data_IF_768275915298
#
_entry.id   IF_768275915298
#
_cell.length_a   1.000
_cell.length_b   1.000
_cell.length_c   1.000
_cell.angle_alpha   90.00
_cell.angle_beta   90.00
_cell.angle_gamma   90.00
#
_symmetry.space_group_name_H-M   'P 1'
#
loop_
_entity.id
_entity.type
_entity.pdbx_description
1 polymer ?
#
# COMPACT_ATOMS: atom_id res chain seq x y z
N UNK A 1 -7.59 -9.55 -18.27
CA UNK A 1 -6.93 -8.73 -17.38
C UNK A 1 -6.79 -9.82 -16.16
N UNK A 2 -8.01 -10.09 -15.42
CA UNK A 2 -8.43 -10.95 -14.22
C UNK A 2 -7.42 -12.04 -14.36
N UNK A 3 -8.28 -12.63 -15.48
CA UNK A 3 -7.32 -14.17 -15.85
C UNK A 3 -6.06 -14.15 -15.74
N UNK A 4 -5.21 -13.01 -16.22
CA UNK A 4 -3.78 -13.26 -16.41
C UNK A 4 -3.35 -13.20 -15.07
N UNK A 5 -3.99 -12.45 -14.23
CA UNK A 5 -3.25 -11.90 -12.79
C UNK A 5 -3.59 -13.45 -12.15
N UNK A 6 -5.02 -14.35 -12.23
CA UNK A 6 -5.19 -15.44 -11.50
C UNK A 6 -4.02 -16.80 -11.70
N UNK A 7 -3.71 -15.94 -13.65
CA UNK A 7 -2.33 -17.40 -13.90
C UNK A 7 -0.68 -16.85 -13.25
N UNK A 8 -1.07 -15.88 -13.16
CA UNK A 8 0.21 -14.90 -12.51
C UNK A 8 1.72 -14.91 -13.66
N UNK A 9 0.60 -14.76 -15.14
CA UNK A 9 1.08 -14.46 -16.15
C UNK A 9 1.30 -12.92 -16.41
N UNK A 10 2.55 -12.12 -17.09
CA UNK A 10 2.55 -11.01 -16.88
C UNK A 10 2.57 -10.90 -18.52
N UNK A 11 2.72 -11.55 -19.23
CA UNK A 11 2.61 -11.33 -21.00
C UNK A 11 1.25 -10.83 -21.24
N UNK A 12 0.93 -12.10 -20.27
CA UNK A 12 -0.78 -11.82 -21.06
C UNK A 12 -1.66 -11.62 -20.48
N UNK A 13 -0.66 -10.91 -19.50
CA UNK A 13 -1.76 -9.33 -19.24
C UNK A 13 -1.52 -7.84 -19.74
N UNK A 14 -0.14 -7.74 -20.56
CA UNK A 14 0.26 -6.39 -21.11
C UNK A 14 -0.49 -6.93 -22.64
N UNK A 15 -0.55 -8.29 -23.20
CA UNK A 15 -1.27 -8.66 -24.69
C UNK A 15 -3.02 -8.13 -23.95
N UNK A 16 -3.62 -8.46 -23.16
CA UNK A 16 -5.22 -8.68 -22.80
C UNK A 16 -5.15 -6.90 -22.83
N UNK A 17 -4.52 -5.92 -22.22
CA UNK A 17 -4.58 -5.00 -22.15
C UNK A 17 -4.48 -3.67 -23.66
N UNK A 18 -3.38 -4.46 -23.96
CA UNK A 18 -3.31 -3.77 -25.50
C UNK A 18 -4.22 -3.97 -26.30
N UNK A 19 -4.74 -5.40 -26.33
CA UNK A 19 -6.03 -5.39 -27.33
C UNK A 19 -7.17 -5.10 -26.82
N UNK A 20 -7.50 -5.09 -25.41
CA UNK A 20 -8.70 -4.04 -25.02
C UNK A 20 -8.65 -2.39 -25.30
N UNK A 21 -7.32 -1.87 -25.20
CA UNK A 21 -7.06 -0.66 -25.70
C UNK A 21 -7.40 -0.21 -27.14
N UNK A 22 -7.67 -0.86 -27.76
CA UNK A 22 -7.73 -0.81 -29.31
C UNK A 22 -9.22 -0.95 -29.51
N UNK A 23 -9.94 -1.59 -28.97
CA UNK A 23 -11.33 -1.65 -28.82
C UNK A 23 -12.39 -0.53 -28.49
N UNK A 24 -13.74 -0.63 -29.07
CA UNK A 24 -14.57 0.78 -28.56
C UNK A 24 -15.06 0.36 -27.26
N UNK A 25 -14.93 1.44 -26.99
CA UNK A 25 -14.84 1.03 -24.99
C UNK A 25 -15.56 2.59 -24.61
N UNK A 26 -16.50 2.40 -23.36
CA UNK A 26 -17.19 3.71 -23.11
C UNK A 26 -15.79 4.36 -22.46
N UNK A 27 -16.14 5.93 -22.37
CA UNK A 27 -15.34 6.33 -21.91
C UNK A 27 -14.56 6.68 -20.38
N UNK A 28 -15.66 5.45 -19.28
CA UNK A 28 -15.03 5.57 -17.99
C UNK A 28 -14.16 4.32 -18.66
N UNK A 29 -14.35 2.84 -19.33
CA UNK A 29 -13.12 2.06 -19.50
C UNK A 29 -12.40 2.61 -20.04
N UNK A 30 -12.06 3.35 -20.60
CA UNK A 30 -10.99 4.18 -21.26
C UNK A 30 -9.93 4.66 -20.58
N UNK A 31 -10.59 5.38 -19.51
CA UNK A 31 -9.59 6.15 -18.75
C UNK A 31 -9.03 4.82 -17.57
N UNK A 32 -10.05 3.53 -17.28
CA UNK A 32 -9.15 2.94 -16.39
C UNK A 32 -8.16 1.86 -17.23
N UNK A 33 -8.24 1.77 -18.49
CA UNK A 33 -6.95 1.34 -19.39
C UNK A 33 -6.12 2.06 -19.40
N UNK A 34 -6.11 3.35 -19.90
CA UNK A 34 -5.13 4.29 -20.15
C UNK A 34 -4.19 4.07 -18.14
N UNK A 35 -5.25 4.38 -16.82
CA UNK A 35 -4.51 4.13 -15.43
C UNK A 35 -3.54 2.83 -15.56
N UNK A 36 -4.37 1.72 -16.04
CA UNK A 36 -3.62 0.56 -15.72
C UNK A 36 -1.94 0.74 -17.13
N UNK A 37 -2.17 1.07 -18.58
CA UNK A 37 -1.02 1.53 -18.75
C UNK A 37 -0.23 2.10 -18.46
N UNK A 38 -0.28 3.17 -17.46
CA UNK A 38 0.24 4.85 -16.93
C UNK A 38 1.02 3.59 -16.07
N UNK A 39 0.56 2.76 -15.27
CA UNK A 39 1.05 1.94 -13.61
C UNK A 39 1.67 0.45 -14.10
N UNK A 40 1.74 0.44 -15.76
CA UNK A 40 1.90 -1.61 -15.85
C UNK A 40 2.89 -1.64 -15.34
N UNK A 41 4.10 -1.42 -15.12
CA UNK A 41 5.58 -1.90 -14.45
C UNK A 41 5.63 -1.89 -13.38
N UNK A 42 4.27 -1.49 -12.03
CA UNK A 42 4.28 -1.57 -10.89
C UNK A 42 3.18 -2.83 -10.84
N UNK A 43 2.29 -3.13 -11.86
CA UNK A 43 1.62 -3.94 -12.02
C UNK A 43 2.21 -5.06 -12.33
N UNK A 44 3.38 -5.16 -13.24
CA UNK A 44 4.56 -6.03 -13.08
C UNK A 44 5.03 -6.46 -12.33
N UNK A 45 5.39 -6.23 -10.99
CA UNK A 45 5.98 -6.10 -9.99
C UNK A 45 5.01 -7.20 -9.22
N UNK A 46 3.51 -7.05 -8.87
CA UNK A 46 2.67 -8.23 -8.43
C UNK A 46 3.04 -9.55 -8.47
N UNK A 47 3.15 -9.88 -10.24
CA UNK A 47 3.41 -10.90 -10.40
C UNK A 47 4.31 -11.88 -10.22
N UNK A 48 5.41 -11.06 -9.51
CA UNK A 48 7.04 -11.14 -8.90
C UNK A 48 6.62 -11.64 -7.52
N UNK A 49 5.97 -10.48 -6.87
CA UNK A 49 5.75 -10.30 -5.52
C UNK A 49 5.19 -11.25 -5.07
N UNK A 50 4.38 -12.47 -5.34
CA UNK A 50 3.18 -12.86 -4.81
C UNK A 50 2.85 -12.56 -3.43
N UNK A 51 3.96 -12.71 -2.45
CA UNK A 51 3.53 -12.66 -1.06
C UNK A 51 3.11 -11.68 -0.19
N UNK A 52 3.71 -10.64 -1.31
CA UNK A 52 3.08 -9.08 -0.99
C UNK A 52 1.83 -8.84 -1.11
N UNK A 53 1.37 -8.81 -0.08
CA UNK A 53 -0.63 -8.30 0.11
C UNK A 53 -0.80 -7.27 0.15
N UNK A 54 -1.74 -6.04 -0.59
CA UNK A 54 -2.34 -4.40 0.05
C UNK A 54 -3.03 -4.92 1.40
N UNK A 55 -3.21 -6.07 2.22
CA UNK A 55 -3.70 -6.21 3.46
C UNK A 55 -2.85 -5.48 4.67
N UNK A 56 -1.60 -5.80 4.78
CA UNK A 56 -1.30 -4.54 5.67
C UNK A 56 -1.65 -3.15 5.35
N UNK A 57 -1.61 -2.46 4.34
CA UNK A 57 -1.47 -1.29 4.31
C UNK A 57 -3.43 -1.07 3.99
N UNK A 58 -3.55 -1.47 3.39
CA UNK A 58 -5.98 -1.67 3.75
C UNK A 58 -5.51 -1.52 5.20
N UNK A 59 -4.91 -2.55 6.14
CA UNK A 59 -5.61 -1.95 7.51
C UNK A 59 -5.22 -1.17 8.18
N UNK A 60 -4.17 -0.82 7.90
CA UNK A 60 -3.47 0.63 8.70
C UNK A 60 -4.41 1.98 7.66
N UNK A 61 -4.88 1.96 6.59
CA UNK A 61 -6.05 2.81 5.94
C UNK A 61 -6.91 2.94 6.92
N UNK A 62 -7.29 1.67 6.89
CA UNK A 62 -9.10 1.28 7.83
C UNK A 62 -8.56 1.97 9.28
N UNK A 63 -7.50 1.82 10.18
CA UNK A 63 -7.52 1.83 11.39
C UNK A 63 -7.54 3.54 11.39
N UNK A 64 -6.84 4.34 10.37
CA UNK A 64 -6.60 5.96 10.76
C UNK A 64 -8.07 6.57 9.91
N UNK A 65 -9.08 5.85 9.29
CA UNK A 65 -10.20 5.85 8.89
C UNK A 65 -11.11 6.00 10.11
N UNK A 66 -11.07 4.84 10.69
CA UNK A 66 -11.88 4.54 12.20
C UNK A 66 -11.84 5.77 13.21
N UNK A 67 -10.30 5.70 12.98
CA UNK A 67 -9.75 6.81 13.87
C UNK A 67 -10.32 8.23 13.46
N UNK A 68 -10.35 8.67 12.32
CA UNK A 68 -11.05 10.14 11.92
C UNK A 68 -12.63 9.74 12.16
N UNK A 69 -13.53 8.73 12.07
CA UNK A 69 -14.69 8.27 12.51
C UNK A 69 -15.27 8.72 13.95
N UNK A 70 -14.43 7.94 14.44
CA UNK A 70 -14.61 7.98 16.37
C UNK A 70 -14.23 9.49 17.01
N UNK A 71 -13.25 10.23 16.05
CA UNK A 71 -13.27 11.45 16.78
C UNK A 71 -14.26 12.24 16.06
N UNK A 72 -14.47 12.16 15.49
CA UNK A 72 -15.51 13.57 14.56
C UNK A 72 -14.88 14.24 13.61
N UNK A 73 -14.01 14.02 13.15
CA UNK A 73 -12.92 14.32 12.59
C UNK A 73 -11.65 15.19 13.57
N UNK A 74 -10.66 15.91 12.76
CA UNK A 74 -9.75 16.90 13.60
C UNK A 74 -9.35 17.99 12.71
N UNK A 75 -9.89 19.17 13.59
CA UNK A 75 -9.69 20.71 13.25
C UNK A 75 -7.73 20.89 13.14
N UNK A 76 -6.71 19.93 13.71
CA UNK A 76 -5.49 19.84 13.48
C UNK A 76 -4.87 18.85 12.89
N UNK A 77 -4.16 18.99 11.89
CA UNK A 77 -3.84 17.57 11.40
C UNK A 77 -2.32 16.99 12.09
N UNK A 78 -1.22 17.80 12.83
CA UNK A 78 -0.21 17.28 13.73
C UNK A 78 -1.14 16.57 14.90
N UNK A 79 -2.24 16.95 15.32
CA UNK A 79 -2.75 16.17 16.48
C UNK A 79 -3.49 14.59 15.90
N UNK A 80 -3.98 14.87 14.80
CA UNK A 80 -4.45 13.52 13.87
C UNK A 80 -3.09 12.74 13.81
N UNK A 81 -1.90 13.03 13.49
CA UNK A 81 -0.88 12.69 13.10
C UNK A 81 -0.03 11.87 14.14
N UNK A 82 0.09 12.92 14.89
CA UNK A 82 1.03 12.86 16.37
C UNK A 82 -0.46 11.03 17.35
N UNK A 83 -2.19 10.69 16.80
CA UNK A 83 -2.24 10.31 17.40
C UNK A 83 -2.48 8.55 16.52
N UNK A 84 -2.37 8.94 15.23
CA UNK A 84 -1.95 7.95 14.22
C UNK A 84 -0.24 7.21 14.56
N UNK A 85 0.62 8.31 15.03
CA UNK A 85 1.80 7.62 15.45
C UNK A 85 1.95 6.88 16.80
N UNK A 86 0.78 7.27 17.63
CA UNK A 86 0.59 6.31 19.04
C UNK A 86 0.10 5.48 18.76
N UNK A 87 -1.24 5.26 18.10
CA UNK A 87 -2.23 4.24 18.13
C UNK A 87 -1.42 3.08 17.63
N UNK A 88 -0.52 3.35 15.89
CA UNK A 88 -0.08 2.69 15.02
C UNK A 88 1.29 1.95 15.97
N UNK A 89 1.58 2.28 17.10
CA UNK A 89 3.00 2.30 17.65
C UNK A 89 4.11 2.30 17.40
N UNK A 90 3.86 3.43 15.98
CA UNK A 90 4.84 3.85 15.18
C UNK A 90 6.07 4.59 15.74
N UNK A 91 5.52 5.46 16.79
CA UNK A 91 6.01 6.38 17.93
C UNK A 91 7.56 5.62 18.49
N UNK A 92 8.49 6.10 18.43
CA UNK A 92 10.14 5.64 18.57
C UNK A 92 10.05 6.43 19.81
N UNK A 93 10.26 6.22 20.95
CA UNK A 93 10.53 6.79 22.24
C UNK A 93 12.02 6.75 21.75
N UNK A 94 12.39 7.71 22.07
CA UNK A 94 14.37 7.76 22.31
C UNK A 94 15.03 6.63 22.95
N UNK A 95 14.96 5.91 22.28
CA UNK A 95 16.18 4.61 22.92
C UNK A 95 17.00 4.95 24.29
N UNK A 96 16.30 5.30 25.57
CA UNK A 96 17.74 4.90 26.60
C UNK A 96 18.92 4.11 26.04
N UNK A 97 19.92 4.38 25.31
CA UNK A 97 21.12 3.52 25.52
C UNK A 97 21.32 2.92 26.65
N UNK A 98 20.81 1.30 26.72
CA UNK A 98 21.24 0.19 27.69
C UNK A 98 22.63 0.51 27.88
N UNK A 99 23.64 1.29 29.07
CA UNK A 99 25.25 1.30 29.31
C UNK A 99 25.33 -0.22 29.56
N UNK A 100 26.04 -0.74 28.86
CA UNK A 100 26.92 -1.95 28.71
C UNK A 100 27.54 -1.91 29.59
N UNK A 101 27.64 -2.26 31.12
CA UNK A 101 28.34 -2.44 32.07
C UNK A 101 29.05 -3.91 31.45
N UNK A 102 30.20 -2.84 30.94
CA UNK A 102 31.52 -3.96 31.20
C UNK A 102 31.85 -4.75 32.29
N UNK A 103 31.30 -6.12 32.61
CA UNK A 103 32.10 -7.05 33.26
C UNK A 103 33.50 -6.87 33.18
N UNK A 104 34.57 -5.93 34.12
CA UNK A 104 35.97 -6.41 34.56
C UNK A 104 35.74 -7.45 34.86
N UNK A 105 36.08 -9.22 34.61
CA UNK A 105 36.28 -10.17 34.93
C UNK A 105 37.97 -10.17 35.08
N UNK A 106 38.72 -10.00 35.74
CA UNK A 106 40.21 -10.07 37.12
C UNK A 106 40.57 -11.55 36.61
#
# INVERSE_FOLDING_TARGET
LRFSLDQSDPLMFLTTLYQASNQSLTPGLKRVLKTFTKFKQYIKNTFHYHTLTNGPIEGINNKIKVLKRNAYGYKNYSHFKNRILLISRLYVSGRKEKETKQLFVA
#
